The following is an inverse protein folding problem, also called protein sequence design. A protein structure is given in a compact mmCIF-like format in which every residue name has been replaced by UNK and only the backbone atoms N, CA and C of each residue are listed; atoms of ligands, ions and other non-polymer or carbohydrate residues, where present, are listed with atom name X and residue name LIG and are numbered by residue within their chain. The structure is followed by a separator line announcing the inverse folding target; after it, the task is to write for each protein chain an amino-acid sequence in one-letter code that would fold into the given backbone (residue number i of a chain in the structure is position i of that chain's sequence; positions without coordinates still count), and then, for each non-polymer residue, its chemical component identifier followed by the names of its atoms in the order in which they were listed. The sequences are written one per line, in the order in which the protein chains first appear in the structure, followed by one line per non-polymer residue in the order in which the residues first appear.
data_IF_095272881014
#
_entry.id   IF_095272881014
#
_cell.length_a   1.000
_cell.length_b   1.000
_cell.length_c   1.000
_cell.angle_alpha   90.00
_cell.angle_beta   90.00
_cell.angle_gamma   90.00
#
_symmetry.space_group_name_H-M   'P 1'
#
loop_
_entity.id
_entity.type
_entity.pdbx_description
1 polymer ?
#
# COMPACT_ATOMS: atom_id res chain seq x y z
N UNK A 1 23.41 -22.64 -62.87
CA UNK A 1 21.63 -22.45 -63.30
C UNK A 1 21.14 -22.54 -61.49
N UNK A 2 20.89 -21.64 -60.85
CA UNK A 2 19.66 -20.10 -60.48
C UNK A 2 18.50 -21.46 -60.38
N UNK A 3 18.03 -21.41 -58.60
CA UNK A 3 17.14 -20.10 -58.17
C UNK A 3 16.69 -20.50 -57.15
N UNK A 4 17.01 -19.47 -56.24
CA UNK A 4 16.69 -19.33 -54.65
C UNK A 4 14.97 -18.97 -54.71
N UNK A 5 14.25 -19.65 -54.16
CA UNK A 5 12.77 -19.40 -53.62
C UNK A 5 12.78 -18.79 -52.32
N UNK A 6 12.99 -17.64 -52.83
CA UNK A 6 12.68 -16.57 -51.22
C UNK A 6 11.36 -16.43 -50.98
N UNK A 7 11.15 -17.05 -49.57
CA UNK A 7 10.04 -17.42 -49.17
C UNK A 7 9.72 -15.89 -47.86
N UNK A 8 9.17 -14.92 -48.61
CA UNK A 8 8.77 -13.77 -47.86
C UNK A 8 8.28 -13.91 -46.17
N UNK A 9 9.33 -12.60 -46.16
CA UNK A 9 9.28 -12.49 -44.30
C UNK A 9 8.51 -11.00 -44.36
N UNK A 10 7.27 -11.24 -44.01
CA UNK A 10 5.85 -10.43 -43.33
C UNK A 10 6.38 -9.50 -42.72
N UNK A 11 6.79 -8.42 -43.22
CA UNK A 11 7.08 -7.24 -42.57
C UNK A 11 5.90 -6.64 -41.69
N UNK A 12 5.54 -7.20 -40.37
CA UNK A 12 4.93 -6.26 -39.29
C UNK A 12 5.27 -4.21 -39.49
N UNK A 13 4.84 -3.36 -39.81
CA UNK A 13 5.03 -2.40 -39.95
C UNK A 13 4.46 -2.03 -38.89
N UNK A 14 5.52 -1.97 -37.75
CA UNK A 14 5.05 -1.27 -36.49
C UNK A 14 5.00 0.53 -37.48
N UNK A 15 3.93 1.54 -37.11
CA UNK A 15 2.86 2.46 -37.00
C UNK A 15 3.36 3.09 -36.16
N UNK A 16 4.23 4.39 -36.37
CA UNK A 16 4.81 5.02 -34.69
C UNK A 16 3.19 5.95 -35.01
N UNK A 17 2.39 5.81 -34.16
CA UNK A 17 1.58 6.72 -33.92
C UNK A 17 2.08 7.38 -32.90
N UNK A 18 2.96 8.56 -33.00
CA UNK A 18 2.82 9.32 -32.16
C UNK A 18 1.89 10.29 -31.78
N UNK A 19 1.17 10.10 -30.70
CA UNK A 19 0.04 11.10 -30.11
C UNK A 19 1.04 11.93 -28.68
N UNK A 20 1.56 13.04 -29.36
CA UNK A 20 2.03 13.87 -27.86
C UNK A 20 0.62 14.31 -26.95
N UNK A 21 1.24 13.42 -26.02
CA UNK A 21 0.12 13.82 -24.69
C UNK A 21 0.94 15.19 -24.53
N UNK A 22 0.29 15.86 -24.31
CA UNK A 22 0.48 17.31 -23.98
C UNK A 22 -0.10 17.25 -22.47
N UNK A 23 1.46 17.22 -21.54
CA UNK A 23 0.92 17.05 -20.29
C UNK A 23 0.91 18.54 -19.81
N UNK A 24 -0.10 19.08 -18.87
CA UNK A 24 -0.31 20.10 -18.15
C UNK A 24 0.72 20.87 -17.98
N UNK A 25 1.01 21.76 -18.11
CA UNK A 25 2.40 22.38 -17.94
C UNK A 25 2.16 22.48 -16.19
N UNK A 26 3.48 22.40 -15.87
CA UNK A 26 4.23 22.98 -14.31
C UNK A 26 3.88 24.05 -13.86
N UNK A 27 2.68 24.38 -13.18
CA UNK A 27 2.59 25.95 -12.82
C UNK A 27 3.64 26.13 -11.52
N UNK A 28 3.77 27.58 -12.00
CA UNK A 28 4.86 28.35 -10.83
C UNK A 28 4.29 28.22 -9.50
N UNK A 29 5.59 27.56 -8.88
CA UNK A 29 5.49 27.63 -7.51
C UNK A 29 5.24 29.13 -6.83
N UNK A 30 3.73 29.07 -6.37
CA UNK A 30 3.32 30.16 -5.70
C UNK A 30 2.39 30.42 -4.68
N UNK A 31 2.59 30.53 -3.15
CA UNK A 31 2.00 30.67 -2.49
C UNK A 31 1.26 29.52 -1.86
N UNK A 32 2.41 28.76 -0.74
CA UNK A 32 1.75 28.33 0.20
C UNK A 32 0.34 28.85 1.38
N UNK A 33 -0.87 28.89 0.91
CA UNK A 33 -1.57 29.58 1.90
C UNK A 33 -1.79 28.55 2.80
N UNK A 34 -1.36 29.29 4.26
CA UNK A 34 -2.34 27.94 5.13
C UNK A 34 -3.43 28.22 5.40
N UNK A 35 -3.88 27.21 4.97
CA UNK A 35 -5.58 27.14 5.33
C UNK A 35 -5.31 26.72 6.53
N UNK A 36 -6.24 27.84 7.51
CA UNK A 36 -6.68 27.70 8.83
C UNK A 36 -7.93 26.77 8.87
N UNK A 37 -7.80 25.94 9.54
CA UNK A 37 -8.92 24.83 10.23
C UNK A 37 -9.83 25.42 11.03
N UNK A 38 -11.24 25.59 10.31
CA UNK A 38 -12.14 25.38 10.89
C UNK A 38 -12.45 24.83 12.11
N UNK A 39 -12.94 25.54 13.56
CA UNK A 39 -12.78 24.90 14.77
C UNK A 39 -13.92 24.15 14.39
N UNK A 40 -14.02 22.87 15.00
CA UNK A 40 -14.61 22.35 15.85
C UNK A 40 -16.14 21.78 14.80
N UNK A 41 -15.90 20.70 14.23
CA UNK A 41 -16.67 19.66 14.27
C UNK A 41 -17.77 19.34 15.13
N UNK A 42 -19.18 19.12 14.68
CA UNK A 42 -19.80 18.39 15.95
C UNK A 42 -19.86 17.44 16.26
N UNK A 43 -19.68 17.31 17.84
CA UNK A 43 -19.56 16.11 18.39
C UNK A 43 -21.08 15.03 17.67
N UNK A 44 -20.64 14.15 16.82
CA UNK A 44 -22.03 13.31 16.13
C UNK A 44 -21.97 12.46 18.07
N UNK A 45 -22.57 12.22 18.51
CA UNK A 45 -23.79 11.59 19.26
C UNK A 45 -23.50 10.13 19.07
N UNK A 46 -22.30 9.88 19.77
CA UNK A 46 -21.96 8.43 19.83
C UNK A 46 -23.46 7.41 20.78
N UNK A 47 -24.16 6.78 19.31
CA UNK A 47 -25.05 6.03 19.66
C UNK A 47 -24.43 4.84 20.92
N UNK A 48 -24.82 4.71 22.19
CA UNK A 48 -23.84 3.84 22.96
C UNK A 48 -24.11 2.15 22.45
N UNK A 49 -23.27 1.93 22.21
CA UNK A 49 -23.02 0.42 21.75
C UNK A 49 -22.90 -0.11 23.09
N UNK A 50 -23.84 -1.33 23.45
CA UNK A 50 -24.08 -2.51 23.80
C UNK A 50 -22.33 -3.23 24.58
N UNK A 51 -22.23 -2.23 25.88
CA UNK A 51 -20.98 -3.23 26.27
C UNK A 51 -21.01 -4.54 26.25
N UNK A 52 -19.74 -5.05 26.01
CA UNK A 52 -19.46 -6.33 26.09
C UNK A 52 -18.58 -5.91 27.01
N UNK A 53 -18.83 -6.84 28.23
CA UNK A 53 -18.11 -7.38 28.78
C UNK A 53 -16.43 -8.16 28.57
N UNK A 54 -15.58 -8.57 29.51
CA UNK A 54 -15.06 -9.27 28.89
C UNK A 54 -14.95 -10.44 29.35
N UNK A 55 -15.60 -10.73 28.03
CA UNK A 55 -16.20 -12.58 27.32
C UNK A 55 -15.37 -12.93 26.88
N UNK A 56 -14.21 -13.96 27.12
CA UNK A 56 -13.65 -14.80 26.34
C UNK A 56 -13.77 -14.40 25.20
N UNK A 57 -12.82 -13.28 24.34
CA UNK A 57 -12.76 -12.87 22.83
C UNK A 57 -11.45 -13.95 22.40
N UNK A 58 -11.94 -14.76 21.60
CA UNK A 58 -11.00 -15.97 21.38
C UNK A 58 -10.14 -14.91 20.54
N UNK A 59 -8.81 -15.08 20.74
CA UNK A 59 -8.23 -14.34 19.65
C UNK A 59 -7.77 -14.80 18.64
N UNK A 60 -7.82 -14.18 17.63
CA UNK A 60 -8.24 -14.91 16.18
C UNK A 60 -6.73 -15.11 15.61
N UNK A 61 -6.46 -16.24 15.42
CA UNK A 61 -5.08 -16.49 15.18
C UNK A 61 -5.13 -15.79 13.99
N UNK A 62 -3.81 -15.64 13.24
CA UNK A 62 -3.15 -14.76 12.22
C UNK A 62 -4.03 -15.52 10.87
N UNK A 63 -4.06 -16.78 10.86
CA UNK A 63 -5.02 -17.89 9.59
C UNK A 63 -6.29 -17.74 9.62
N UNK A 64 -6.65 -17.52 10.89
CA UNK A 64 -8.25 -16.83 10.62
C UNK A 64 -9.30 -15.53 9.87
N UNK A 65 -7.92 -14.44 9.96
CA UNK A 65 -7.81 -13.00 9.51
C UNK A 65 -8.34 -13.20 7.85
N UNK A 66 -9.01 -12.86 7.27
CA UNK A 66 -9.86 -12.78 6.03
C UNK A 66 -8.84 -11.96 5.28
N UNK A 67 -8.22 -12.28 4.35
CA UNK A 67 -7.52 -11.44 3.33
C UNK A 67 -7.46 -12.33 1.67
N UNK A 68 -6.97 -10.94 0.41
CA UNK A 68 -6.98 -11.60 -0.58
C UNK A 68 -5.51 -12.73 -0.76
N UNK A 69 -5.93 -13.70 -1.75
CA UNK A 69 -4.71 -14.82 -1.79
C UNK A 69 -3.72 -14.13 -1.88
N UNK A 70 -2.31 -14.78 -2.37
CA UNK A 70 -0.81 -14.18 -2.84
C UNK A 70 -0.85 -13.38 -3.80
N UNK A 71 -1.72 -14.77 -4.94
CA UNK A 71 -1.45 -14.62 -6.30
C UNK A 71 -2.13 -13.33 -6.60
N UNK A 72 -3.55 -13.25 -5.97
CA UNK A 72 -4.78 -12.15 -6.23
C UNK A 72 -3.50 -10.86 -5.91
N UNK A 73 -3.11 -10.82 -4.72
CA UNK A 73 -2.64 -9.56 -4.57
C UNK A 73 -1.61 -9.48 -5.55
N UNK A 74 -0.69 -10.37 -5.61
CA UNK A 74 0.28 -9.96 -6.35
C UNK A 74 -0.92 -9.34 -8.15
N UNK A 75 -1.34 -9.63 -8.50
CA UNK A 75 -2.36 -9.44 -9.73
C UNK A 75 -2.98 -8.43 -9.71
N UNK A 76 -3.29 -7.67 -8.54
CA UNK A 76 -3.34 -6.84 -8.41
C UNK A 76 -2.49 -4.99 -7.93
N UNK A 77 -1.48 -5.42 -7.49
CA UNK A 77 -0.09 -4.59 -7.76
C UNK A 77 0.39 -4.47 -8.72
N UNK A 78 0.41 -5.53 -9.42
CA UNK A 78 1.59 -5.68 -10.79
C UNK A 78 0.90 -5.11 -12.20
N UNK A 79 -0.32 -6.39 -12.30
CA UNK A 79 -1.23 -5.98 -13.52
C UNK A 79 -2.30 -5.01 -13.66
N UNK A 80 -3.03 -5.09 -12.43
CA UNK A 80 -3.78 -3.91 -11.85
C UNK A 80 -3.28 -2.54 -12.14
N UNK A 81 -2.41 -2.35 -11.33
CA UNK A 81 -1.53 -1.37 -11.36
C UNK A 81 -1.64 -0.45 -10.00
N UNK A 82 -2.17 -1.49 -8.69
CA UNK A 82 -2.07 -0.52 -7.46
C UNK A 82 -1.23 -0.70 -6.94
N UNK A 83 -0.02 -1.15 -7.37
CA UNK A 83 1.17 -0.70 -6.88
C UNK A 83 1.70 0.81 -6.73
N UNK A 84 1.18 1.81 -7.61
CA UNK A 84 1.19 3.04 -7.55
C UNK A 84 -0.44 3.61 -7.02
N UNK A 85 -1.23 3.19 -6.66
CA UNK A 85 -2.20 3.72 -5.84
C UNK A 85 -2.89 2.07 -4.72
N UNK A 86 -1.82 2.03 -4.14
CA UNK A 86 -2.15 1.18 -2.88
C UNK A 86 -3.23 1.62 -1.59
N UNK A 87 -3.37 2.84 -1.45
CA UNK A 87 -4.23 3.63 -0.58
C UNK A 87 -5.68 3.54 -1.59
N UNK A 88 -5.99 3.13 -2.62
CA UNK A 88 -6.96 2.81 -3.28
C UNK A 88 -7.29 1.34 -2.66
N UNK A 89 -6.38 0.54 -3.15
CA UNK A 89 -6.21 -1.22 -2.91
C UNK A 89 -6.99 -1.20 -1.52
N UNK A 90 -6.19 -0.57 -0.38
CA UNK A 90 -6.42 -0.66 0.77
C UNK A 90 -7.99 -0.27 0.95
N UNK A 91 -8.67 0.65 0.70
CA UNK A 91 -10.23 1.23 0.74
C UNK A 91 -10.86 -0.14 -0.06
N UNK A 92 -10.71 -0.58 -1.07
CA UNK A 92 -11.40 -1.62 -1.91
C UNK A 92 -11.18 -2.75 -0.80
N UNK A 93 -10.15 -3.28 -0.25
CA UNK A 93 -9.94 -4.07 0.81
C UNK A 93 -10.34 -3.86 2.29
N UNK A 94 -10.94 -3.01 2.92
CA UNK A 94 -11.12 -2.78 3.81
C UNK A 94 -12.85 -3.10 3.77
N UNK A 95 -13.44 -2.29 2.58
CA UNK A 95 -15.05 -2.64 1.94
C UNK A 95 -15.29 -4.13 2.01
N UNK A 96 -14.39 -5.11 1.66
CA UNK A 96 -14.48 -6.56 1.31
C UNK A 96 -14.07 -7.04 2.14
N UNK A 97 -13.30 -7.10 3.20
CA UNK A 97 -12.95 -7.65 4.13
C UNK A 97 -12.81 -7.41 5.93
N UNK A 98 -13.13 -6.13 5.83
CA UNK A 98 -13.14 -5.71 7.15
C UNK A 98 -12.45 -4.51 7.30
N UNK A 99 -12.80 -3.97 8.52
CA UNK A 99 -11.53 -3.11 8.98
C UNK A 99 -10.04 -4.10 9.64
N UNK A 100 -10.10 -4.96 9.89
CA UNK A 100 -8.54 -5.62 9.80
C UNK A 100 -8.67 -7.03 8.79
N UNK A 101 -7.30 -7.18 8.05
CA UNK A 101 -7.39 -7.95 6.77
C UNK A 101 -5.96 -8.41 6.90
N UNK A 102 -5.53 -9.78 6.68
CA UNK A 102 -4.11 -10.00 5.72
C UNK A 102 -4.17 -9.82 4.41
N UNK A 103 -2.41 -9.43 4.00
CA UNK A 103 -1.64 -9.58 2.95
C UNK A 103 -1.36 -10.20 3.36
N UNK A 104 -0.32 -11.42 2.57
CA UNK A 104 0.66 -12.06 2.30
C UNK A 104 1.68 -11.26 1.04
N UNK A 105 2.82 -11.59 1.18
CA UNK A 105 3.90 -10.28 -0.11
C UNK A 105 4.83 -11.59 0.03
N UNK A 106 4.83 -12.56 -0.75
CA UNK A 106 6.17 -13.32 -0.26
C UNK A 106 6.58 -14.24 0.88
N UNK A 107 7.42 -13.66 1.48
CA UNK A 107 7.96 -14.24 2.71
C UNK A 107 6.93 -13.12 4.09
N UNK A 108 6.69 -11.90 3.59
CA UNK A 108 6.19 -11.39 4.67
C UNK A 108 5.02 -11.11 4.65
N UNK A 109 4.19 -11.57 5.96
CA UNK A 109 2.63 -10.83 6.26
C UNK A 109 2.65 -10.12 6.71
N UNK A 110 1.63 -9.30 6.33
CA UNK A 110 0.86 -7.55 6.49
C UNK A 110 -0.33 -7.49 7.44
N UNK A 111 -0.08 -7.49 8.16
CA UNK A 111 -1.78 -6.92 9.43
C UNK A 111 -1.92 -5.90 8.53
N UNK A 112 -2.93 -5.46 8.01
CA UNK A 112 -3.72 -4.21 7.61
C UNK A 112 -4.69 -3.71 8.86
N UNK A 113 -4.56 -2.56 9.51
CA UNK A 113 -5.48 -1.87 10.12
C UNK A 113 -6.25 -0.98 9.73
N UNK A 114 -7.65 -0.77 9.28
CA UNK A 114 -8.26 0.32 8.22
C UNK A 114 -9.17 0.80 9.74
N UNK A 115 -8.67 1.26 11.04
CA UNK A 115 -9.92 1.61 11.86
C UNK A 115 -8.63 2.49 12.61
N UNK A 116 -9.03 3.96 12.99
CA UNK A 116 -8.46 4.86 14.18
C UNK A 116 -8.79 3.91 15.49
N UNK A 117 -9.90 4.01 15.84
CA UNK A 117 -10.18 2.91 17.40
C UNK A 117 -9.18 2.28 17.47
N UNK A 118 -9.48 1.13 16.43
CA UNK A 118 -8.05 -0.03 16.28
C UNK A 118 -6.67 0.15 16.49
N UNK A 119 -6.64 1.01 15.71
CA UNK A 119 -4.97 1.53 15.39
C UNK A 119 -4.21 2.13 16.89
N UNK A 120 -5.42 2.87 17.70
CA UNK A 120 -5.46 3.16 18.70
C UNK A 120 -5.43 2.47 19.96
N UNK A 121 -5.56 1.78 19.82
CA UNK A 121 -5.82 0.34 21.12
C UNK A 121 -4.76 -0.22 20.80
N UNK A 122 -4.45 -0.73 19.74
CA UNK A 122 -2.77 -1.42 19.58
C UNK A 122 -1.73 -0.58 20.14
N UNK A 123 -1.97 0.97 19.44
CA UNK A 123 -0.50 1.61 19.71
C UNK A 123 -0.50 2.13 21.28
N UNK A 124 -1.73 2.07 21.83
CA UNK A 124 -1.35 2.13 23.33
C UNK A 124 -0.89 0.85 24.09
N UNK A 125 -1.20 -0.26 23.37
CA UNK A 125 -0.89 -1.62 23.82
C UNK A 125 0.64 -2.35 23.21
N UNK A 126 1.19 -1.34 22.59
CA UNK A 126 3.15 -1.36 22.26
C UNK A 126 3.47 -0.99 24.13
N UNK A 127 4.79 -2.33 23.56
CA UNK A 127 5.52 -2.44 24.86
C UNK A 127 6.46 -0.81 25.16
N UNK A 128 7.09 -1.04 25.88
CA UNK A 128 8.31 -0.48 26.55
C UNK A 128 9.40 0.63 24.97
N UNK A 129 9.92 -0.76 24.07
CA UNK A 129 10.39 -0.34 23.11
C UNK A 129 9.86 -0.72 21.52
N UNK A 130 8.75 -0.27 20.93
CA UNK A 130 8.14 -0.34 19.86
C UNK A 130 8.87 -0.23 19.00
N UNK A 131 9.17 -1.37 17.76
CA UNK A 131 9.57 -1.32 16.26
C UNK A 131 8.54 -1.05 15.49
N UNK A 132 9.15 0.25 15.16
CA UNK A 132 7.95 0.90 13.82
C UNK A 132 8.13 0.21 12.15
N UNK A 133 9.62 -0.15 11.69
CA UNK A 133 9.71 -0.92 10.85
C UNK A 133 11.13 -1.58 11.15
N UNK A 134 11.49 -2.71 10.30
CA UNK A 134 12.35 -3.32 10.50
C UNK A 134 13.28 -2.11 9.12
N UNK A 135 14.56 -1.89 9.70
CA UNK A 135 15.25 -0.68 8.09
C UNK A 135 16.15 -1.83 7.44
N UNK A 136 15.98 -2.93 7.70
CA UNK A 136 16.79 -3.75 6.72
C UNK A 136 17.18 -3.13 5.29
N UNK A 137 16.14 -3.27 4.77
CA UNK A 137 16.38 -2.87 3.30
C UNK A 137 16.65 -1.53 2.97
N UNK A 138 17.13 -0.54 4.04
CA UNK A 138 17.56 0.38 3.74
C UNK A 138 19.09 0.30 4.16
N UNK A 139 19.40 -0.35 5.23
CA UNK A 139 20.60 -0.38 5.85
C UNK A 139 21.45 -0.99 4.29
N UNK A 140 20.75 -2.40 4.06
CA UNK A 140 21.30 -3.14 3.08
C UNK A 140 21.46 -1.89 1.67
N UNK A 141 20.89 -0.80 1.13
CA UNK A 141 20.82 -0.13 0.49
C UNK A 141 22.31 0.72 1.08
N UNK A 142 22.73 1.31 1.76
CA UNK A 142 23.85 1.81 2.51
C UNK A 142 24.82 1.03 2.55
N UNK A 143 24.72 -0.36 3.22
CA UNK A 143 26.43 -0.87 3.36
C UNK A 143 26.57 -1.00 1.53
N UNK A 144 25.71 -1.05 0.66
CA UNK A 144 25.90 -0.73 -0.93
C UNK A 144 26.52 -0.01 -1.25
N UNK A 145 26.50 1.25 -1.03
CA UNK A 145 26.16 2.71 -1.34
C UNK A 145 27.68 3.30 -0.34
N UNK A 146 27.94 2.61 0.35
CA UNK A 146 29.35 2.54 1.56
C UNK A 146 28.94 4.16 2.61
N UNK A 147 27.61 4.30 2.70
CA UNK A 147 27.17 5.45 4.07
C UNK A 147 26.69 5.03 5.03
N UNK A 148 27.19 5.93 5.86
CA UNK A 148 27.24 5.85 7.15
C UNK A 148 25.80 5.51 7.62
N UNK A 149 25.35 4.85 8.72
CA UNK A 149 23.58 4.24 9.15
C UNK A 149 22.88 5.33 9.75
N UNK A 150 23.76 6.34 10.23
CA UNK A 150 22.96 7.43 11.03
C UNK A 150 21.85 7.33 12.27
N UNK A 151 20.37 7.57 12.06
CA UNK A 151 19.37 7.02 12.90
C UNK A 151 19.36 5.79 13.10
N UNK A 152 19.48 4.79 11.84
CA UNK A 152 19.42 3.18 11.77
C UNK A 152 20.35 2.29 12.35
N UNK A 153 20.62 2.48 13.69
CA UNK A 153 21.89 1.79 14.31
C UNK A 153 21.34 0.95 15.41
N UNK A 154 20.17 0.42 14.62
CA UNK A 154 19.72 -1.15 15.55
C UNK A 154 19.70 -1.75 14.70
#
# INVERSE_FOLDING_TARGET
MNRMGVLGCARLRWALLGTRVALPGLGSHGARAKAATPSALPAAQAAKAPGTGPGDRRLRSLEELSGPGQLRLLFQLFVQGYVLRLHQLQVLNKAKYGPIWINRLGPQIHVNLASAPLLEQVMRQEGKYPVRNDMELWKEHRDQQGLAYGPFTT
#
